data_IF_190399066093
#
_entry.id   IF_190399066093
#
_cell.length_a   1.000
_cell.length_b   1.000
_cell.length_c   1.000
_cell.angle_alpha   90.00
_cell.angle_beta   90.00
_cell.angle_gamma   90.00
#
_symmetry.space_group_name_H-M   'P 1'
#
loop_
_entity.id
_entity.type
_entity.pdbx_description
1 polymer ?
#
# COMPACT_ATOMS: atom_id res chain seq x y z
N UNK A 1 -12.06 -30.86 15.49
CA UNK A 1 -10.92 -30.33 16.41
C UNK A 1 -10.51 -29.16 16.63
N UNK A 2 -11.51 -28.29 15.92
CA UNK A 2 -11.11 -26.64 15.74
C UNK A 2 -11.92 -25.81 16.51
N UNK A 3 -12.66 -25.95 17.88
CA UNK A 3 -13.17 -25.31 18.25
C UNK A 3 -13.25 -25.06 19.71
N UNK A 4 -12.21 -25.63 20.51
CA UNK A 4 -11.97 -24.96 21.72
C UNK A 4 -10.88 -23.56 21.62
N UNK A 5 -10.68 -22.85 20.69
CA UNK A 5 -10.13 -21.35 20.91
C UNK A 5 -11.04 -20.32 21.42
N UNK A 6 -10.92 -20.62 22.29
CA UNK A 6 -12.08 -19.40 23.09
C UNK A 6 -11.30 -18.04 23.62
N UNK A 7 -10.19 -18.39 23.61
CA UNK A 7 -8.81 -17.33 24.58
C UNK A 7 -8.27 -16.09 23.58
N UNK A 8 -8.79 -14.83 23.85
CA UNK A 8 -7.80 -14.05 22.79
C UNK A 8 -6.32 -14.29 22.81
N UNK A 9 -5.86 -13.83 21.94
CA UNK A 9 -4.26 -13.91 21.63
C UNK A 9 -3.66 -13.35 22.87
N UNK A 10 -2.32 -13.90 23.41
CA UNK A 10 -1.55 -12.57 24.06
C UNK A 10 -0.58 -11.91 23.83
N UNK A 11 -0.21 -11.05 24.64
CA UNK A 11 0.87 -9.84 23.69
C UNK A 11 2.02 -11.06 23.14
N UNK A 12 2.38 -11.91 23.74
CA UNK A 12 3.70 -12.98 23.17
C UNK A 12 3.30 -13.47 21.93
N UNK A 13 2.02 -14.19 22.14
CA UNK A 13 1.87 -14.94 20.65
C UNK A 13 1.24 -14.12 19.11
N UNK A 14 0.71 -12.37 19.99
CA UNK A 14 0.82 -11.91 18.77
C UNK A 14 2.33 -10.94 18.31
N UNK A 15 3.57 -10.96 18.94
CA UNK A 15 4.73 -10.77 18.92
C UNK A 15 5.02 -11.78 18.09
N UNK A 16 5.37 -13.19 18.35
CA UNK A 16 5.47 -14.31 17.74
C UNK A 16 4.78 -14.65 16.41
N UNK A 17 3.55 -14.07 16.36
CA UNK A 17 3.39 -14.21 15.03
C UNK A 17 3.65 -12.67 13.93
N UNK A 18 3.95 -11.69 14.80
CA UNK A 18 4.54 -10.67 13.91
C UNK A 18 6.24 -11.10 13.34
N UNK A 19 7.07 -12.00 14.53
CA UNK A 19 8.29 -12.37 13.74
C UNK A 19 8.23 -13.55 12.83
N UNK A 20 7.04 -13.77 12.83
CA UNK A 20 7.06 -14.83 12.08
C UNK A 20 6.25 -14.34 10.74
N UNK A 21 6.34 -12.77 10.45
CA UNK A 21 5.26 -12.16 9.82
C UNK A 21 4.25 -12.23 9.53
N UNK A 22 3.44 -13.11 9.94
CA UNK A 22 1.83 -13.84 9.90
C UNK A 22 1.26 -11.38 10.64
N UNK A 23 0.87 -11.33 9.62
CA UNK A 23 0.10 -9.26 10.03
C UNK A 23 -1.14 -9.63 9.14
N UNK A 24 -2.28 -8.49 9.42
CA UNK A 24 -3.45 -8.42 8.91
C UNK A 24 -2.72 -7.29 7.60
N UNK A 25 -2.68 -7.99 6.44
CA UNK A 25 -3.16 -6.59 5.37
C UNK A 25 -3.70 -7.17 4.59
N UNK A 26 -4.12 -5.99 4.52
CA UNK A 26 -5.00 -5.99 2.98
C UNK A 26 -4.39 -5.51 1.71
N UNK A 27 -4.18 -5.67 0.77
CA UNK A 27 -3.54 -5.25 -0.67
C UNK A 27 -4.43 -4.67 -1.48
N UNK A 28 -5.70 -5.18 -1.47
CA UNK A 28 -6.80 -4.00 -1.97
C UNK A 28 -6.50 -2.84 -1.07
N UNK A 29 -6.75 -2.53 -0.24
CA UNK A 29 -6.86 -1.03 0.66
C UNK A 29 -5.43 -0.23 0.63
N UNK A 30 -4.50 -1.21 0.11
CA UNK A 30 -3.25 -0.29 -0.26
C UNK A 30 -3.47 0.06 -1.32
N UNK A 31 -3.70 -0.73 -2.95
CA UNK A 31 -4.20 -0.42 -4.32
C UNK A 31 -5.07 0.81 -4.19
N UNK A 32 -6.55 0.71 -3.32
CA UNK A 32 -7.32 1.95 -3.64
C UNK A 32 -7.06 3.43 -3.05
N UNK A 33 -5.87 3.18 -2.15
CA UNK A 33 -5.37 4.26 -1.19
C UNK A 33 -4.23 5.41 -2.40
N UNK A 34 -3.27 4.32 -3.10
CA UNK A 34 -2.75 4.97 -4.58
C UNK A 34 -3.79 5.41 -5.68
N UNK A 35 -4.70 4.55 -5.66
CA UNK A 35 -5.89 4.93 -6.92
C UNK A 35 -6.34 6.40 -6.31
N UNK A 36 -6.63 6.52 -5.28
CA UNK A 36 -7.26 7.67 -4.30
C UNK A 36 -6.63 8.86 -4.54
N UNK A 37 -4.91 8.81 -4.30
CA UNK A 37 -4.01 9.76 -4.52
C UNK A 37 -3.96 9.79 -5.84
N UNK A 38 -3.43 9.15 -6.89
CA UNK A 38 -3.31 9.68 -8.29
C UNK A 38 -4.76 10.04 -8.87
N UNK A 39 -6.16 9.56 -8.32
CA UNK A 39 -7.00 10.43 -8.94
C UNK A 39 -6.96 11.86 -8.45
N UNK A 40 -7.30 12.27 -7.14
CA UNK A 40 -6.62 13.14 -6.61
C UNK A 40 -5.72 13.95 -7.32
N UNK A 41 -4.52 13.43 -7.54
CA UNK A 41 -3.66 14.25 -8.14
C UNK A 41 -4.03 14.83 -9.24
N UNK A 42 -4.37 14.01 -10.21
CA UNK A 42 -4.81 14.48 -11.25
C UNK A 42 -6.01 15.83 -11.35
N UNK A 43 -6.78 15.54 -10.28
CA UNK A 43 -7.93 16.57 -10.26
C UNK A 43 -7.72 18.17 -9.81
N UNK A 44 -6.24 17.91 -8.68
CA UNK A 44 -5.44 19.19 -8.25
C UNK A 44 -4.26 19.76 -9.21
N UNK A 45 -3.86 18.76 -9.66
CA UNK A 45 -2.70 19.58 -10.52
C UNK A 45 -2.48 19.35 -12.06
N UNK A 46 -3.48 17.97 -12.47
CA UNK A 46 -4.06 17.87 -14.06
C UNK A 46 -3.82 18.86 -14.35
N UNK A 47 -4.56 20.09 -14.36
CA UNK A 47 -4.84 21.65 -15.40
C UNK A 47 -3.26 21.85 -15.06
N UNK A 48 -2.46 22.35 -14.00
CA UNK A 48 -1.25 23.00 -13.83
C UNK A 48 -0.74 22.41 -14.99
N UNK A 49 -0.58 21.05 -14.84
CA UNK A 49 0.23 19.57 -15.75
C UNK A 49 0.28 20.23 -17.20
N UNK A 50 -0.85 20.11 -17.23
CA UNK A 50 -1.45 20.69 -19.12
C UNK A 50 -0.83 21.64 -19.31
N UNK A 51 -1.10 22.97 -18.64
CA UNK A 51 -0.69 24.50 -18.89
C UNK A 51 0.37 24.19 -18.85
N UNK A 52 1.70 23.90 -18.02
CA UNK A 52 2.51 23.60 -18.06
C UNK A 52 3.67 23.01 -19.60
N UNK A 53 2.76 21.81 -19.72
CA UNK A 53 3.23 21.20 -20.85
C UNK A 53 3.19 21.99 -22.55
N UNK A 54 2.30 22.87 -22.61
CA UNK A 54 1.26 23.41 -23.27
C UNK A 54 2.31 24.64 -23.29
N UNK A 55 3.15 25.42 -22.41
CA UNK A 55 3.83 26.40 -22.24
C UNK A 55 5.23 26.05 -22.66
N UNK A 56 5.48 24.60 -22.23
CA UNK A 56 6.59 24.32 -22.65
C UNK A 56 6.92 24.40 -24.25
N UNK A 57 5.92 23.61 -24.59
CA UNK A 57 6.09 23.20 -26.32
C UNK A 57 5.58 24.53 -26.95
N UNK A 58 4.83 25.39 -26.82
CA UNK A 58 4.68 26.75 -27.43
C UNK A 58 5.96 27.39 -27.34
N UNK A 59 6.97 27.12 -26.14
CA UNK A 59 7.72 28.32 -26.30
C UNK A 59 9.14 27.23 -26.94
N UNK A 60 9.26 26.13 -27.20
CA UNK A 60 9.74 25.57 -28.26
C UNK A 60 9.62 25.85 -29.31
N UNK A 61 8.56 25.66 -30.04
CA UNK A 61 7.94 26.12 -31.45
C UNK A 61 7.96 27.57 -31.98
N UNK A 62 8.11 28.38 -30.83
CA UNK A 62 8.51 30.23 -30.81
C UNK A 62 9.94 30.17 -31.38
N UNK A 63 10.59 29.53 -30.40
CA UNK A 63 12.17 29.61 -30.57
C UNK A 63 12.60 29.06 -31.90
N UNK A 64 12.14 27.88 -32.04
CA UNK A 64 12.42 27.66 -33.66
C UNK A 64 11.63 27.97 -34.82
N UNK A 65 10.96 28.89 -34.63
CA UNK A 65 10.45 29.95 -35.87
C UNK A 65 11.13 31.17 -35.76
N UNK A 66 11.86 31.38 -34.87
CA UNK A 66 12.97 32.86 -34.61
C UNK A 66 13.57 32.61 -35.78
N UNK A 67 14.29 33.66 -36.46
CA UNK A 67 15.47 33.08 -37.50
C UNK A 67 16.46 34.13 -36.56
N UNK A 68 16.51 34.48 -35.81
CA UNK A 68 17.50 34.53 -34.76
C UNK A 68 18.17 33.43 -34.34
N UNK A 69 16.98 32.67 -34.14
CA UNK A 69 17.75 30.91 -33.74
C UNK A 69 19.00 30.16 -34.44
N UNK A 70 18.57 30.74 -35.88
CA UNK A 70 19.35 29.80 -37.13
C UNK A 70 20.52 30.60 -37.47
N UNK A 71 20.91 31.25 -36.86
CA UNK A 71 21.97 32.46 -36.46
C UNK A 71 22.86 32.07 -35.69
N UNK A 72 22.74 31.45 -34.30
CA UNK A 72 22.96 30.69 -33.38
C UNK A 72 23.83 29.79 -33.68
N UNK A 73 25.00 29.58 -33.72
CA UNK A 73 25.79 28.26 -33.52
C UNK A 73 25.55 27.06 -32.40
N UNK A 74 24.84 25.77 -33.00
CA UNK A 74 24.21 24.93 -31.75
C UNK A 74 25.71 24.16 -31.49
N UNK A 75 25.84 25.31 -30.23
CA UNK A 75 27.14 24.23 -29.71
C UNK A 75 26.79 23.42 -28.31
N UNK A 76 27.83 22.33 -28.10
CA UNK A 76 27.38 21.22 -27.17
C UNK A 76 27.00 22.19 -25.59
N UNK A 77 27.43 23.30 -25.43
CA UNK A 77 26.98 24.40 -24.33
C UNK A 77 25.79 24.65 -24.43
N UNK A 78 25.02 25.19 -25.77
CA UNK A 78 24.13 25.52 -25.50
C UNK A 78 22.77 24.68 -25.91
N UNK A 79 23.33 23.18 -25.71
CA UNK A 79 22.57 22.60 -25.86
C UNK A 79 22.28 21.59 -25.04
N UNK A 80 23.47 22.27 -23.96
CA UNK A 80 23.40 21.16 -22.47
C UNK A 80 22.49 22.31 -21.53
N UNK A 81 22.57 23.86 -21.86
CA UNK A 81 21.75 24.65 -21.15
C UNK A 81 20.69 24.43 -21.23
N UNK A 82 20.43 24.51 -22.38
CA UNK A 82 18.63 24.35 -22.59
C UNK A 82 17.90 22.94 -21.88
N UNK A 83 19.17 21.82 -22.14
CA UNK A 83 18.37 20.69 -21.29
C UNK A 83 18.36 21.06 -19.73
N UNK A 84 19.40 21.36 -19.70
CA UNK A 84 19.29 22.15 -18.24
C UNK A 84 18.14 22.54 -17.57
N UNK A 85 17.69 23.69 -18.18
CA UNK A 85 16.49 24.46 -17.91
C UNK A 85 15.28 23.56 -18.33
N UNK A 86 15.00 22.87 -19.38
CA UNK A 86 14.28 22.10 -19.35
C UNK A 86 13.64 20.81 -18.37
N UNK A 87 14.90 20.27 -18.52
CA UNK A 87 14.74 19.69 -16.88
C UNK A 87 14.97 19.69 -15.68
N UNK A 88 14.98 21.26 -15.53
CA UNK A 88 14.54 22.03 -13.70
C UNK A 88 13.06 22.61 -13.99
N UNK A 89 12.68 22.66 -14.96
CA UNK A 89 11.18 23.39 -15.43
C UNK A 89 10.27 22.11 -15.10
N UNK A 90 10.71 20.91 -16.06
CA UNK A 90 9.94 19.76 -15.66
C UNK A 90 9.77 19.28 -14.27
N UNK A 91 10.74 19.40 -13.73
CA UNK A 91 11.26 18.80 -12.62
C UNK A 91 10.23 18.88 -11.09
N UNK A 92 9.83 20.50 -11.29
CA UNK A 92 9.09 21.17 -10.41
C UNK A 92 7.69 20.95 -10.72
N UNK A 93 7.41 20.21 -11.96
CA UNK A 93 5.60 20.14 -11.92
C UNK A 93 5.62 18.54 -11.88
N UNK A 94 6.73 17.18 -12.26
CA UNK A 94 6.79 15.95 -12.41
C UNK A 94 6.93 15.69 -10.95
N UNK A 95 8.08 15.76 -9.93
CA UNK A 95 8.00 15.55 -8.67
C UNK A 95 7.08 15.02 -7.90
N UNK A 96 6.17 15.73 -7.80
CA UNK A 96 4.69 15.73 -7.06
C UNK A 96 4.13 14.35 -7.25
N UNK A 97 4.40 13.87 -8.59
CA UNK A 97 3.66 12.94 -9.18
C UNK A 97 4.18 11.83 -8.83
N UNK A 98 5.35 11.69 -8.49
CA UNK A 98 6.23 10.53 -8.23
C UNK A 98 6.23 10.73 -6.87
N UNK A 99 6.52 12.06 -6.02
CA UNK A 99 6.76 11.71 -4.81
C UNK A 99 5.44 11.91 -3.55
N UNK A 100 4.65 12.15 -4.38
CA UNK A 100 3.34 11.69 -3.47
C UNK A 100 2.56 10.22 -3.40
N UNK A 101 2.27 10.08 -4.66
CA UNK A 101 1.98 8.07 -4.60
C UNK A 101 3.40 7.36 -3.95
N UNK A 102 4.42 8.04 -3.58
CA UNK A 102 5.76 6.81 -3.01
C UNK A 102 5.09 7.15 -1.55
N UNK A 103 4.93 8.20 -1.39
CA UNK A 103 4.53 8.55 0.07
C UNK A 103 3.35 8.10 0.43
N UNK A 104 1.95 7.66 -0.18
CA UNK A 104 1.13 7.56 0.51
C UNK A 104 1.13 6.07 -0.06
N UNK A 105 2.24 5.31 -0.57
CA UNK A 105 2.60 3.92 0.13
C UNK A 105 3.28 3.50 0.56
N UNK A 106 4.22 3.81 1.04
CA UNK A 106 4.82 3.98 2.13
C UNK A 106 4.23 4.20 3.90
N UNK A 107 3.19 5.12 3.57
CA UNK A 107 2.31 5.38 5.05
C UNK A 107 1.09 4.33 4.86
N UNK A 108 0.76 3.90 3.87
CA UNK A 108 -0.77 3.18 3.91
C UNK A 108 0.25 1.83 4.33
N UNK A 109 1.54 0.77 3.67
CA UNK A 109 2.23 0.67 4.59
C UNK A 109 2.16 -0.13 6.05
N UNK A 110 2.94 0.96 6.28
CA UNK A 110 3.19 1.25 7.68
C UNK A 110 1.65 1.62 8.79
N UNK A 111 0.85 2.07 8.24
CA UNK A 111 -0.47 2.24 8.73
C UNK A 111 -0.97 0.43 9.08
N UNK A 112 -1.11 -0.10 8.19
CA UNK A 112 -1.58 -1.18 8.44
C UNK A 112 -0.74 -2.53 8.99
N UNK A 113 0.34 -2.40 8.22
CA UNK A 113 1.06 -3.72 9.34
C UNK A 113 2.39 -2.84 10.12
N UNK A 114 2.53 -1.38 10.49
CA UNK A 114 3.93 -1.25 11.75
C UNK A 114 5.10 -1.05 10.61
N UNK A 115 6.42 -0.64 11.52
CA UNK A 115 7.49 -1.07 11.14
C UNK A 115 7.90 -2.71 11.40
N UNK A 116 8.09 -3.28 10.54
CA UNK A 116 8.15 -4.58 10.25
C UNK A 116 9.45 -5.26 9.28
N UNK A 117 10.10 -5.25 10.05
CA UNK A 117 12.06 -5.51 8.68
C UNK A 117 12.08 -6.88 9.99
N UNK A 118 12.11 -7.96 8.38
CA UNK A 118 12.25 -9.65 8.55
C UNK A 118 13.09 -9.74 7.39
N UNK A 119 15.11 -9.54 7.45
CA UNK A 119 15.41 -9.55 6.51
C UNK A 119 15.96 -10.97 5.99
N UNK A 120 15.73 -11.82 7.53
CA UNK A 120 15.87 -13.46 7.40
C UNK A 120 14.77 -14.09 6.73
N UNK A 121 13.62 -13.23 6.10
CA UNK A 121 12.76 -13.78 5.36
C UNK A 121 13.02 -13.69 3.71
N UNK A 122 14.11 -13.29 3.55
CA UNK A 122 14.35 -12.75 1.68
C UNK A 122 14.76 -13.63 1.27
N UNK A 123 15.10 -14.83 1.39
CA UNK A 123 16.00 -16.02 1.13
C UNK A 123 14.77 -16.82 0.39
N UNK A 124 15.58 -16.53 -0.77
CA UNK A 124 14.33 -17.42 -1.57
C UNK A 124 14.30 -19.12 -1.72
N UNK A 125 12.78 -19.97 -1.42
CA UNK A 125 13.28 -20.69 -0.54
C UNK A 125 12.50 -21.78 -2.27
N UNK A 126 13.62 -22.51 -3.43
CA UNK A 126 13.65 -23.45 -4.35
C UNK A 126 12.16 -24.33 -4.44
N UNK A 127 12.28 -25.00 -3.04
CA UNK A 127 10.66 -25.37 -3.01
C UNK A 127 9.50 -25.23 -3.69
N UNK A 128 9.21 -23.70 -3.38
CA UNK A 128 7.89 -22.96 -3.83
C UNK A 128 8.16 -22.80 -4.99
N UNK A 129 9.07 -23.44 -5.96
CA UNK A 129 8.73 -22.90 -7.75
C UNK A 129 8.07 -24.61 -8.34
N UNK A 130 7.62 -25.45 -7.26
CA UNK A 130 6.98 -26.46 -7.89
C UNK A 130 5.78 -26.12 -8.78
N UNK A 131 5.70 -26.20 -9.92
CA UNK A 131 4.39 -25.89 -10.94
C UNK A 131 3.05 -26.81 -10.68
N UNK A 132 3.09 -28.00 -10.20
CA UNK A 132 2.04 -28.87 -10.26
C UNK A 132 1.53 -28.82 -8.72
N UNK A 133 1.78 -28.24 -7.63
CA UNK A 133 1.48 -27.49 -6.66
C UNK A 133 0.79 -26.30 -7.01
N UNK A 134 1.07 -25.45 -7.90
CA UNK A 134 0.25 -24.42 -8.47
C UNK A 134 -0.54 -24.49 -9.00
N UNK A 135 -1.02 -25.44 -9.86
CA UNK A 135 -2.14 -25.85 -10.68
C UNK A 135 -3.02 -26.18 -9.98
N UNK A 136 -2.71 -27.28 -8.91
CA UNK A 136 -4.05 -27.62 -8.22
C UNK A 136 -4.81 -26.66 -7.09
N UNK A 137 -3.58 -25.46 -6.37
CA UNK A 137 -4.16 -24.46 -6.09
C UNK A 137 -4.53 -23.32 -6.67
N UNK A 138 -5.31 -23.54 -7.14
CA UNK A 138 -6.24 -22.34 -8.86
C UNK A 138 -7.09 -22.90 -9.19
N UNK A 139 -7.48 -24.86 -8.75
CA UNK A 139 -8.92 -24.77 -9.29
C UNK A 139 -9.37 -25.53 -7.77
N UNK A 140 -8.74 -25.11 -6.31
CA UNK A 140 -9.45 -25.32 -5.32
C UNK A 140 -10.51 -24.16 -4.89
N UNK A 141 -11.33 -25.01 -4.55
CA UNK A 141 -13.20 -24.54 -3.82
C UNK A 141 -12.79 -22.97 -2.88
N UNK A 142 -11.59 -22.79 -2.59
CA UNK A 142 -11.14 -21.58 -1.75
C UNK A 142 -11.01 -20.35 -2.73
N UNK A 143 -10.29 -20.78 -3.87
CA UNK A 143 -9.79 -20.26 -4.96
C UNK A 143 -11.16 -19.27 -6.02
N UNK A 144 -11.72 -20.34 -6.18
CA UNK A 144 -13.34 -19.99 -6.57
C UNK A 144 -13.85 -19.30 -5.91
N UNK A 145 -14.42 -19.25 -4.56
CA UNK A 145 -15.38 -18.13 -3.91
C UNK A 145 -14.43 -16.67 -3.87
N UNK A 146 -12.73 -16.95 -3.68
CA UNK A 146 -11.65 -15.20 -3.88
C UNK A 146 -12.08 -14.97 -5.31
N UNK A 147 -12.67 -15.71 -6.64
CA UNK A 147 -12.92 -15.48 -7.76
C UNK A 147 -13.76 -14.63 -7.74
N UNK A 148 -15.16 -15.40 -7.21
CA UNK A 148 -16.34 -14.52 -7.33
C UNK A 148 -16.02 -13.33 -6.22
N UNK A 149 -15.32 -13.59 -5.68
CA UNK A 149 -15.91 -12.09 -4.80
C UNK A 149 -15.03 -11.16 -5.78
N UNK A 150 -14.33 -11.46 -5.92
CA UNK A 150 -13.47 -10.39 -7.55
C UNK A 150 -14.51 -10.05 -8.74
N UNK A 151 -15.18 -10.98 -9.02
CA UNK A 151 -16.28 -10.53 -10.22
C UNK A 151 -17.23 -9.49 -9.61
N UNK A 152 -17.30 -10.20 -8.33
CA UNK A 152 -18.92 -8.81 -7.67
C UNK A 152 -17.74 -7.31 -7.32
N UNK A 153 -16.64 -7.34 -7.11
CA UNK A 153 -16.06 -6.40 -7.16
C UNK A 153 -15.86 -5.18 -8.41
N UNK A 154 -15.62 -5.98 -9.55
CA UNK A 154 -15.39 -5.72 -11.50
C UNK A 154 -16.94 -5.30 -11.48
N UNK A 155 -18.01 -6.48 -10.79
CA UNK A 155 -18.96 -5.84 -11.41
C UNK A 155 -19.66 -4.67 -10.96
N UNK A 156 -19.70 -4.31 -9.40
CA UNK A 156 -19.57 -2.92 -8.67
C UNK A 156 -18.83 -1.86 -9.30
N UNK A 157 -17.96 -1.76 -9.40
CA UNK A 157 -16.82 -1.09 -10.26
C UNK A 157 -17.81 -0.82 -11.93
N UNK A 158 -17.68 -1.17 -12.36
CA UNK A 158 -18.19 -1.56 -13.64
C UNK A 158 -19.66 -0.75 -13.65
N UNK A 159 -20.90 -1.23 -13.20
CA UNK A 159 -21.82 -0.57 -12.81
C UNK A 159 -21.64 0.96 -12.19
N UNK A 160 -21.02 1.35 -11.60
CA UNK A 160 -20.08 2.71 -11.00
C UNK A 160 -19.94 3.59 -12.02
N UNK A 161 -19.08 2.86 -12.81
CA UNK A 161 -18.19 3.69 -13.99
C UNK A 161 -19.39 3.81 -15.25
N UNK A 162 -20.86 2.92 -15.64
CA UNK A 162 -21.72 2.92 -16.43
C UNK A 162 -22.34 4.21 -15.88
N UNK A 163 -22.89 3.83 -14.61
CA UNK A 163 -24.02 5.39 -14.51
C UNK A 163 -23.16 6.83 -14.44
N UNK A 164 -21.95 6.52 -13.88
CA UNK A 164 -21.12 8.01 -14.40
C UNK A 164 -21.12 8.46 -15.50
N UNK A 165 -20.60 7.38 -16.60
CA UNK A 165 -20.47 7.74 -18.17
C UNK A 165 -22.11 8.35 -18.98
N UNK A 166 -23.14 7.63 -18.21
CA UNK A 166 -24.42 7.82 -18.61
C UNK A 166 -24.96 9.34 -18.65
N UNK A 167 -24.21 9.52 -16.79
CA UNK A 167 -24.57 10.86 -16.61
C UNK A 167 -24.06 11.78 -16.87
N UNK A 168 -22.91 11.81 -17.53
CA UNK A 168 -21.98 12.40 -18.36
C UNK A 168 -22.06 12.85 -20.27
N UNK A 169 -23.20 12.04 -20.66
CA UNK A 169 -23.47 11.94 -22.17
C UNK A 169 -23.66 13.20 -22.59
N UNK A 170 -24.43 14.60 -21.75
CA UNK A 170 -24.90 15.74 -22.41
C UNK A 170 -23.49 16.62 -21.82
N UNK A 171 -23.03 15.93 -21.23
CA UNK A 171 -21.26 17.13 -20.99
C UNK A 171 -20.68 16.68 -22.32
N UNK A 172 -20.28 15.75 -22.69
CA UNK A 172 -19.52 15.02 -23.68
C UNK A 172 -19.97 15.44 -25.20
N UNK A 173 -21.13 15.77 -25.23
CA UNK A 173 -21.83 15.59 -26.40
C UNK A 173 -21.90 17.41 -26.81
N UNK A 174 -21.87 18.24 -25.62
CA UNK A 174 -21.25 20.05 -25.49
C UNK A 174 -20.42 19.52 -26.07
N UNK A 175 -19.34 18.72 -25.77
CA UNK A 175 -17.60 19.21 -26.09
C UNK A 175 -17.21 19.27 -27.34
N UNK A 176 -18.39 19.24 -28.28
CA UNK A 176 -17.87 19.48 -29.41
C UNK A 176 -18.17 20.71 -30.03
N UNK A 177 -18.61 21.19 -29.05
CA UNK A 177 -18.96 23.32 -29.40
C UNK A 177 -18.41 23.62 -28.97
N UNK A 178 -17.12 23.13 -27.96
CA UNK A 178 -15.84 24.17 -27.42
C UNK A 178 -14.98 24.23 -28.42
N UNK A 179 -13.37 24.91 -28.27
CA UNK A 179 -12.56 25.13 -28.60
C UNK A 179 -11.52 23.68 -28.03
N UNK A 180 -10.57 23.05 -28.94
CA UNK A 180 -9.48 22.28 -28.62
C UNK A 180 -9.21 22.41 -27.62
N UNK A 181 -8.61 23.33 -26.70
CA UNK A 181 -8.29 23.24 -25.43
C UNK A 181 -9.19 23.02 -24.47
N UNK A 182 -9.99 23.59 -24.54
CA UNK A 182 -11.31 23.71 -23.58
C UNK A 182 -12.58 22.15 -23.52
N UNK A 183 -12.15 21.41 -24.33
CA UNK A 183 -12.38 20.24 -24.34
C UNK A 183 -11.79 19.14 -24.30
N UNK A 184 -10.22 19.35 -24.22
CA UNK A 184 -9.63 18.52 -23.67
C UNK A 184 -9.09 18.93 -21.83
N UNK A 185 -9.29 20.21 -21.43
CA UNK A 185 -9.45 20.40 -19.89
C UNK A 185 -10.28 19.63 -19.34
N UNK A 186 -11.62 19.90 -19.90
CA UNK A 186 -12.95 19.22 -19.72
C UNK A 186 -13.06 17.60 -19.62
N UNK A 187 -12.26 17.39 -20.62
CA UNK A 187 -12.13 15.25 -20.54
C UNK A 187 -11.29 15.32 -19.19
N UNK A 188 -10.15 16.01 -19.36
CA UNK A 188 -9.02 15.80 -18.06
C UNK A 188 -9.93 16.11 -16.66
N UNK A 189 -10.73 17.08 -16.59
CA UNK A 189 -11.88 16.75 -15.36
C UNK A 189 -12.74 15.75 -15.17
N UNK A 190 -13.23 15.33 -16.47
CA UNK A 190 -14.31 14.39 -16.45
C UNK A 190 -13.29 12.69 -16.30
N UNK A 191 -12.26 12.68 -16.41
CA UNK A 191 -11.45 11.55 -16.04
C UNK A 191 -10.81 11.41 -15.18
N UNK A 192 -10.82 12.56 -14.00
CA UNK A 192 -10.62 12.78 -12.81
C UNK A 192 -11.52 12.52 -11.93
N UNK A 193 -12.98 13.24 -11.81
CA UNK A 193 -13.90 12.78 -11.77
C UNK A 193 -14.17 11.33 -11.58
N UNK A 194 -14.15 10.37 -12.71
CA UNK A 194 -14.30 8.97 -12.68
C UNK A 194 -13.43 8.18 -12.54
N UNK A 195 -12.08 8.71 -11.96
CA UNK A 195 -11.05 8.16 -11.43
C UNK A 195 -11.11 8.09 -9.72
N UNK A 196 -11.63 9.81 -9.36
CA UNK A 196 -12.35 9.62 -8.04
C UNK A 196 -13.27 8.85 -7.28
N UNK A 197 -13.97 8.75 -8.07
CA UNK A 197 -15.19 7.73 -8.09
C UNK A 197 -14.81 6.32 -8.38
N UNK A 198 -14.36 5.70 -8.95
CA UNK A 198 -14.25 4.22 -8.27
C UNK A 198 -12.78 3.98 -7.71
N UNK A 199 -11.93 5.19 -7.05
CA UNK A 199 -11.31 5.21 -6.17
C UNK A 199 -12.12 5.16 -5.06
N UNK A 200 -12.73 5.82 -4.85
CA UNK A 200 -13.90 5.53 -3.52
C UNK A 200 -14.31 4.62 -3.23
N UNK A 201 -14.88 3.98 -4.28
CA UNK A 201 -15.84 2.29 -4.72
C UNK A 201 -14.50 1.57 -4.22
N UNK A 202 -13.31 1.89 -4.43
CA UNK A 202 -12.20 0.26 -4.29
C UNK A 202 -11.88 1.07 -3.10
N UNK A 203 -11.51 2.40 -2.39
CA UNK A 203 -11.49 2.31 -1.26
C UNK A 203 -12.83 1.88 0.29
N UNK A 204 -13.88 1.54 0.06
CA UNK A 204 -14.93 1.39 0.48
C UNK A 204 -14.77 -0.96 0.56
N UNK A 205 -14.49 -0.85 -0.47
CA UNK A 205 -14.38 -2.42 -0.77
C UNK A 205 -12.77 -2.84 -0.26
N UNK A 206 -12.08 -2.14 -0.75
CA UNK A 206 -10.39 -2.24 0.50
C UNK A 206 -10.83 -2.28 1.39
N UNK A 207 -11.38 -1.33 2.40
CA UNK A 207 -11.78 -1.17 3.86
C UNK A 207 -12.44 -2.44 4.43
N UNK A 208 -13.73 -2.54 3.84
CA UNK A 208 -13.95 -4.27 4.34
C UNK A 208 -13.26 -5.29 3.99
N UNK A 209 -12.49 -5.42 2.96
CA UNK A 209 -11.57 -6.75 3.24
C UNK A 209 -10.59 -6.39 4.10
N UNK A 210 -10.22 -5.00 4.29
CA UNK A 210 -9.27 -5.45 5.59
C UNK A 210 -9.72 -5.50 6.91
N UNK A 211 -11.23 -4.77 7.02
CA UNK A 211 -11.40 -5.16 8.31
C UNK A 211 -11.90 -7.34 8.54
N UNK A 212 -12.56 -7.36 7.50
CA UNK A 212 -12.49 -8.85 7.33
C UNK A 212 -10.70 -9.77 7.81
N UNK A 213 -10.02 -9.19 6.86
CA UNK A 213 -8.83 -10.33 7.13
C UNK A 213 -8.30 -9.72 8.37
N UNK A 214 -8.45 -8.67 9.16
CA UNK A 214 -8.17 -8.14 10.81
C UNK A 214 -8.61 -9.26 11.92
N UNK A 215 -10.03 -9.28 11.62
CA UNK A 215 -10.88 -10.02 12.03
C UNK A 215 -11.10 -11.76 11.98
N UNK A 216 -10.16 -12.13 10.49
CA UNK A 216 -9.76 -13.70 10.64
C UNK A 216 -8.35 -13.40 11.38
N UNK A 217 -7.42 -12.76 11.12
CA UNK A 217 -5.89 -12.74 11.81
C UNK A 217 -6.17 -13.11 13.37
N UNK A 218 -7.15 -12.24 14.19
CA UNK A 218 -7.48 -12.10 15.35
C UNK A 218 -8.07 -13.77 15.70
N UNK A 219 -8.83 -13.98 14.76
CA UNK A 219 -9.33 -15.54 15.04
C UNK A 219 -8.37 -16.57 15.30
N UNK A 220 -7.52 -16.48 13.99
CA UNK A 220 -6.30 -17.45 13.59
C UNK A 220 -5.29 -17.32 15.02
N UNK A 221 -4.86 -16.50 15.53
CA UNK A 221 -4.36 -16.46 16.58
C UNK A 221 -4.95 -16.78 18.07
N UNK A 222 -6.39 -16.96 18.52
CA UNK A 222 -6.92 -17.47 19.24
C UNK A 222 -6.78 -18.80 19.85
N UNK A 223 -6.30 -18.85 21.14
CA UNK A 223 -5.64 -19.73 22.25
C UNK A 223 -6.51 -20.44 22.65
N UNK A 224 -6.11 -21.99 22.83
CA UNK A 224 -7.15 -23.14 24.04
C UNK A 224 -6.73 -22.73 25.20
N UNK A 225 -7.45 -23.05 26.09
CA UNK A 225 -6.76 -22.34 27.45
C UNK A 225 -6.12 -23.81 28.04
N UNK A 226 -5.56 -24.59 27.26
CA UNK A 226 -4.54 -25.41 27.83
C UNK A 226 -3.46 -24.19 27.32
N UNK A 227 -2.95 -23.77 26.04
CA UNK A 227 -1.99 -23.23 25.62
C UNK A 227 -1.93 -21.78 26.34
N UNK A 228 -3.08 -21.09 26.63
CA UNK A 228 -2.84 -20.14 27.86
C UNK A 228 -2.09 -20.55 28.36
N UNK A 229 -2.35 -21.87 29.71
CA UNK A 229 -2.18 -21.79 30.83
C UNK A 229 -0.75 -22.35 31.08
N UNK A 230 -0.19 -22.67 29.35
CA UNK A 230 1.03 -23.38 28.93
C UNK A 230 1.85 -21.73 29.28
N UNK A 231 1.53 -21.10 28.60
CA UNK A 231 2.39 -19.70 28.34
C UNK A 231 2.29 -19.31 29.44
N UNK A 232 1.34 -18.71 30.34
CA UNK A 232 1.59 -18.25 31.65
C UNK A 232 2.27 -18.99 32.54
N UNK A 233 2.46 -19.93 32.50
CA UNK A 233 3.70 -21.07 33.28
C UNK A 233 4.95 -20.35 32.78
N UNK A 234 5.03 -20.37 31.47
CA UNK A 234 6.66 -19.99 30.62
C UNK A 234 6.86 -18.76 31.01
N UNK A 235 5.73 -17.69 31.53
CA UNK A 235 6.27 -16.48 31.17
C UNK A 235 6.48 -16.17 32.71
N UNK A 236 5.61 -16.69 34.08
CA UNK A 236 5.86 -16.46 35.25
C UNK A 236 6.92 -17.19 35.90
N UNK A 237 6.98 -17.95 35.49
CA UNK A 237 8.23 -19.02 35.68
C UNK A 237 7.44 -19.62 36.71
N UNK A 238 7.50 -20.88 36.74
CA UNK A 238 6.44 -21.66 38.15
C UNK A 238 7.43 -21.09 39.02
N UNK A 239 6.01 -20.56 40.23
CA UNK A 239 6.81 -20.25 41.50
C UNK A 239 7.18 -20.84 42.21
N UNK A 240 7.29 -22.32 41.84
CA UNK A 240 8.10 -23.31 42.52
C UNK A 240 9.83 -22.63 42.49
N UNK A 241 9.90 -22.44 40.95
CA UNK A 241 11.69 -22.31 40.56
C UNK A 241 12.11 -20.76 41.14
N UNK A 242 10.95 -20.09 41.34
CA UNK A 242 11.53 -18.21 41.77
C UNK A 242 11.61 -19.02 43.37
N UNK A 243 11.25 -19.81 43.92
CA UNK A 243 10.95 -20.05 45.52
C UNK A 243 12.38 -20.57 45.52
N UNK A 244 12.71 -21.44 44.75
CA UNK A 244 14.09 -22.77 45.19
C UNK A 244 14.91 -21.65 44.71
N UNK A 245 14.97 -20.79 43.28
CA UNK A 245 16.29 -19.77 43.51
C UNK A 245 16.56 -18.82 43.97
N UNK A 246 15.56 -18.19 45.35
CA UNK A 246 15.44 -17.42 46.47
C UNK A 246 16.17 -17.97 47.93
N UNK A 247 15.42 -19.19 47.91
CA UNK A 247 16.57 -20.34 48.85
C UNK A 247 17.46 -20.64 48.46
N UNK A 248 18.00 -21.33 47.30
CA UNK A 248 19.40 -21.20 47.12
C UNK A 248 20.46 -19.48 47.42
N UNK A 249 19.73 -18.74 46.71
CA UNK A 249 20.76 -17.29 46.71
C UNK A 249 20.51 -16.94 48.61
N UNK A 250 19.59 -17.35 49.22
CA UNK A 250 19.51 -17.17 50.96
C UNK A 250 20.65 -18.12 51.98
N UNK A 251 20.69 -19.42 50.98
CA UNK A 251 22.14 -20.34 51.83
C UNK A 251 23.03 -20.02 51.42
N UNK A 252 23.44 -19.45 49.40
CA UNK A 252 24.72 -19.02 49.98
C UNK A 252 25.22 -17.93 50.07
N UNK A 253 24.18 -16.61 50.86
CA UNK A 253 24.57 -15.76 51.16
C UNK A 253 24.57 -15.86 52.94
N UNK A 254 24.30 -16.83 52.99
CA UNK A 254 24.92 -17.10 55.09
C UNK A 254 26.08 -18.16 55.31
N UNK A 255 26.59 -18.91 53.91
CA UNK A 255 27.71 -19.62 54.41
C UNK A 255 28.97 -18.43 54.02
N UNK A 256 28.56 -17.39 53.51
CA UNK A 256 29.67 -16.29 52.93
C UNK A 256 29.99 -15.72 54.41
N UNK A 257 29.36 -15.63 55.32
CA UNK A 257 29.33 -14.92 56.44
C UNK A 257 29.83 -15.53 57.80
N UNK A 258 30.61 -16.54 57.60
CA UNK A 258 31.02 -17.47 58.61
C UNK A 258 32.51 -16.99 59.14
N UNK A 259 32.84 -16.06 60.00
CA UNK A 259 34.11 -16.36 60.48
C UNK A 259 35.05 -16.98 60.53
N UNK A 260 36.04 -17.25 59.94
CA UNK A 260 37.13 -18.01 60.46
C UNK A 260 37.50 -18.18 61.55
N UNK A 261 37.61 -19.15 62.71
CA UNK A 261 38.04 -18.74 63.93
C UNK A 261 39.74 -19.23 64.01
#
# INVERSE_FOLDING_TARGET
>A
MADDRTIRASKRRRKEARAEGIVARSRELSIALQLLCAAALLFLLGRSLVESLAGMLSAQIQAAGDPASLETPVTSATVTSQAGQLAMWNSSHTLPWLLIPLAVAIVAGLVQIGFLFLPGKATPRIGRLNPAGGLRKILSLENATGAGLNLLRLLVLFIAAGLFLYSQVPTVVSLVRVSVGQAALSTGGLLAQLGILLAVCCLLIGAADYGYRRWKYEQDLMMTPEEFRRELRDTEGAPQIRRARRATAQQSGVESTSPVS
#
